data_IF_117897506780
#
_entry.id   IF_117897506780
#
_cell.length_a   1.000
_cell.length_b   1.000
_cell.length_c   1.000
_cell.angle_alpha   90.00
_cell.angle_beta   90.00
_cell.angle_gamma   90.00
#
_symmetry.space_group_name_H-M   'P 1'
#
loop_
_entity.id
_entity.type
_entity.pdbx_description
1 polymer ?
#
# COMPACT_ATOMS: atom_id res chain seq x y z
N UNK A 1 0.57 21.25 1.61
CA UNK A 1 0.55 21.24 0.41
C UNK A 1 0.90 20.31 -0.37
N UNK A 2 2.24 19.15 -0.39
CA UNK A 2 2.46 18.34 -0.48
C UNK A 2 1.54 16.68 -0.39
N UNK A 3 1.07 16.61 0.68
CA UNK A 3 0.23 15.76 1.84
C UNK A 3 -1.18 15.71 0.74
N UNK A 4 -1.63 17.03 0.50
CA UNK A 4 -2.87 17.40 -0.48
C UNK A 4 -2.83 16.42 -1.95
N UNK A 5 -1.90 17.45 -2.22
CA UNK A 5 -1.28 16.56 -3.61
C UNK A 5 -1.42 14.72 -3.54
N UNK A 6 -0.40 14.43 -2.79
CA UNK A 6 -0.56 12.68 -2.94
C UNK A 6 -2.20 12.53 -2.99
N UNK A 7 -2.97 12.97 -2.51
CA UNK A 7 -4.72 12.52 -1.99
C UNK A 7 -5.71 13.14 -3.16
N UNK A 8 -5.19 14.08 -4.08
CA UNK A 8 -5.93 14.39 -5.33
C UNK A 8 -6.14 13.04 -6.06
N UNK A 9 -7.53 13.73 -6.42
CA UNK A 9 -8.49 12.35 -7.57
C UNK A 9 -8.50 13.04 -8.78
N UNK A 10 -8.29 14.19 -9.04
CA UNK A 10 -8.68 14.89 -10.15
C UNK A 10 -7.47 15.19 -11.05
N UNK A 11 -7.36 14.96 -12.55
CA UNK A 11 -5.83 15.15 -13.00
C UNK A 11 -5.51 16.40 -12.99
N UNK A 12 -6.96 17.85 -12.95
CA UNK A 12 -6.83 19.09 -13.31
C UNK A 12 -6.07 19.66 -11.60
N UNK A 13 -6.68 19.15 -10.72
CA UNK A 13 -6.38 19.76 -9.11
C UNK A 13 -5.39 19.43 -9.21
N UNK A 14 -4.42 17.77 -9.31
CA UNK A 14 -3.29 17.79 -9.07
C UNK A 14 -1.87 18.49 -10.08
N UNK A 15 -2.47 18.92 -11.53
CA UNK A 15 -1.29 19.55 -11.57
C UNK A 15 -0.84 20.73 -11.52
N UNK A 16 -2.38 21.72 -11.00
CA UNK A 16 -3.01 22.70 -10.24
C UNK A 16 -1.71 22.87 -9.00
N UNK A 17 -2.05 21.83 -7.92
CA UNK A 17 -0.98 22.17 -6.71
C UNK A 17 0.28 21.80 -6.95
N UNK A 18 0.59 20.77 -8.01
CA UNK A 18 2.16 20.75 -8.79
C UNK A 18 2.74 22.08 -8.86
N UNK A 19 2.23 23.46 -9.75
CA UNK A 19 2.87 24.09 -10.07
C UNK A 19 2.70 25.27 -9.30
N UNK A 20 1.71 25.04 -8.02
CA UNK A 20 1.90 25.38 -6.53
C UNK A 20 2.92 24.98 -5.59
N UNK A 21 3.49 23.91 -5.85
CA UNK A 21 4.65 23.26 -4.97
C UNK A 21 5.79 23.77 -5.99
N UNK A 22 5.88 23.66 -7.02
CA UNK A 22 6.94 24.23 -7.41
C UNK A 22 7.40 25.51 -7.71
N UNK A 23 6.46 26.45 -7.52
CA UNK A 23 6.38 28.00 -7.62
C UNK A 23 6.37 27.84 -6.28
N UNK A 24 6.56 27.76 -5.48
CA UNK A 24 6.51 28.04 -3.38
C UNK A 24 8.04 28.75 -3.30
N UNK A 25 8.29 29.30 -2.06
CA UNK A 25 9.90 29.80 -1.97
C UNK A 25 10.80 28.39 -1.84
N UNK A 26 11.83 29.14 -2.66
CA UNK A 26 13.00 28.39 -2.95
C UNK A 26 13.38 27.64 -1.11
N UNK A 27 12.96 28.32 -0.26
CA UNK A 27 13.48 27.67 0.80
C UNK A 27 12.60 26.92 1.76
N UNK A 28 11.69 26.57 1.22
CA UNK A 28 10.29 25.81 1.60
C UNK A 28 10.39 24.48 0.49
N UNK A 29 11.06 24.63 -0.46
CA UNK A 29 10.95 23.47 -2.02
C UNK A 29 12.62 23.85 -2.66
N UNK A 30 13.47 22.87 -1.99
CA UNK A 30 14.99 23.10 -2.96
C UNK A 30 14.96 22.64 -4.51
N UNK A 31 15.42 23.17 -5.46
CA UNK A 31 15.40 22.67 -6.76
C UNK A 31 15.67 21.57 -6.83
N UNK A 32 16.53 21.02 -6.48
CA UNK A 32 16.91 19.27 -6.50
C UNK A 32 15.29 18.31 -5.65
N UNK A 33 14.88 18.93 -5.27
CA UNK A 33 13.69 18.06 -4.94
C UNK A 33 12.73 18.03 -6.17
N UNK A 34 12.63 19.34 -6.31
CA UNK A 34 11.46 19.22 -8.05
C UNK A 34 12.13 18.51 -8.72
N UNK A 35 13.47 18.77 -9.35
CA UNK A 35 13.91 18.16 -10.51
C UNK A 35 14.37 16.53 -9.92
N UNK A 36 14.36 15.63 -9.11
CA UNK A 36 14.15 14.95 -8.32
C UNK A 36 12.38 14.46 -8.71
N UNK A 37 11.94 14.68 -8.48
CA UNK A 37 10.42 14.20 -8.28
C UNK A 37 9.96 14.67 -10.11
N UNK A 38 10.71 15.71 -10.97
CA UNK A 38 9.65 15.18 -12.52
C UNK A 38 10.86 14.04 -13.13
N UNK A 39 12.27 14.17 -12.59
CA UNK A 39 12.85 12.77 -12.72
C UNK A 39 12.21 11.52 -12.58
N UNK A 40 11.77 11.72 -11.62
CA UNK A 40 11.61 9.98 -11.01
C UNK A 40 10.09 9.55 -10.95
N UNK A 41 8.86 10.49 -10.55
CA UNK A 41 8.12 10.27 -10.01
C UNK A 41 6.82 11.19 -10.81
N UNK A 42 7.19 12.06 -11.61
CA UNK A 42 5.95 12.22 -12.51
C UNK A 42 6.11 11.99 -13.62
N UNK A 43 7.06 10.94 -14.54
CA UNK A 43 6.70 10.23 -15.51
C UNK A 43 5.35 9.19 -15.62
N UNK A 44 4.58 9.04 -16.68
CA UNK A 44 3.52 8.20 -16.37
C UNK A 44 3.36 7.03 -15.93
N UNK A 45 4.59 6.26 -16.29
CA UNK A 45 5.22 4.98 -15.78
C UNK A 45 5.14 4.96 -14.17
N UNK A 46 5.32 6.17 -13.65
CA UNK A 46 5.24 5.61 -12.40
C UNK A 46 4.04 6.58 -12.04
N UNK A 47 3.91 7.61 -12.20
CA UNK A 47 2.58 8.39 -11.56
C UNK A 47 0.94 7.36 -11.77
N UNK A 48 1.63 6.44 -12.25
CA UNK A 48 0.10 5.36 -12.44
C UNK A 48 0.09 4.60 -11.07
N UNK A 49 1.40 4.32 -10.75
CA UNK A 49 1.83 3.37 -9.63
C UNK A 49 1.14 3.71 -8.26
N UNK A 50 1.49 5.41 -8.07
CA UNK A 50 1.73 5.93 -6.95
C UNK A 50 0.43 7.44 -6.43
N UNK A 51 -0.12 7.35 -7.86
CA UNK A 51 -1.05 9.02 -7.54
C UNK A 51 -2.38 8.13 -7.40
N UNK A 52 -3.16 8.92 -6.29
CA UNK A 52 -4.98 8.99 -6.14
C UNK A 52 -5.35 9.18 -7.28
N UNK A 53 -5.10 10.08 -8.47
CA UNK A 53 -5.93 10.11 -9.80
C UNK A 53 -5.71 9.08 -10.43
N UNK A 54 -4.60 8.15 -10.21
CA UNK A 54 -4.47 7.17 -11.27
C UNK A 54 -5.26 5.65 -10.62
N UNK A 55 -5.21 5.71 -9.25
CA UNK A 55 -5.31 4.67 -8.70
C UNK A 55 -7.20 4.34 -8.27
N UNK A 56 -7.98 5.54 -9.03
CA UNK A 56 -9.48 5.71 -9.25
C UNK A 56 -10.34 4.39 -9.66
N UNK A 57 -11.18 3.82 -8.79
CA UNK A 57 -11.74 2.81 -9.30
C UNK A 57 -11.00 1.28 -9.25
N UNK A 58 -9.58 0.72 -8.98
CA UNK A 58 -8.88 -0.24 -8.54
C UNK A 58 -9.26 -0.43 -6.83
N UNK A 59 -9.49 -1.86 -7.02
CA UNK A 59 -10.61 -3.09 -6.38
C UNK A 59 -9.15 -2.30 -4.61
N UNK A 60 -10.10 -2.87 -3.31
CA UNK A 60 -9.44 -2.51 -2.29
C UNK A 60 -7.84 -4.09 -2.39
N UNK A 61 -8.26 -4.78 -2.77
CA UNK A 61 -6.92 -5.16 -3.51
C UNK A 61 -5.45 -4.87 -4.00
N UNK A 62 -5.99 -4.69 -4.95
CA UNK A 62 -5.16 -3.19 -5.99
C UNK A 62 -4.69 -2.18 -4.85
N UNK A 63 -5.59 -1.31 -4.21
CA UNK A 63 -4.82 -0.17 -3.59
C UNK A 63 -4.40 -0.17 -2.60
N UNK A 64 -3.51 -1.31 -1.98
CA UNK A 64 -2.84 -1.65 -0.97
C UNK A 64 -1.95 -0.90 -1.10
N UNK A 65 -1.96 0.43 0.46
CA UNK A 65 -1.02 1.17 0.60
C UNK A 65 0.21 0.70 1.01
N UNK A 66 0.86 0.30 0.24
CA UNK A 66 2.19 -0.77 0.74
C UNK A 66 3.23 0.05 1.43
N UNK A 67 3.32 1.62 1.37
CA UNK A 67 3.95 2.34 2.23
C UNK A 67 3.47 2.01 3.80
N UNK A 68 1.96 2.14 4.01
CA UNK A 68 1.39 1.46 5.28
C UNK A 68 1.58 0.59 5.85
N UNK A 69 1.39 -0.91 5.11
CA UNK A 69 1.99 -2.04 5.19
C UNK A 69 3.65 -2.26 5.51
N UNK A 70 4.47 -1.54 4.27
CA UNK A 70 5.80 -1.50 5.06
C UNK A 70 6.26 -1.04 5.83
N UNK A 71 5.43 0.20 6.32
CA UNK A 71 6.05 0.94 7.60
C UNK A 71 5.74 -0.02 8.49
N UNK A 72 4.20 -0.41 8.73
CA UNK A 72 3.64 -1.49 10.15
C UNK A 72 4.77 -2.59 10.20
N UNK A 73 4.93 -3.32 8.84
CA UNK A 73 6.17 -4.49 8.85
C UNK A 73 7.57 -3.98 9.63
N UNK A 74 7.53 -2.37 9.17
CA UNK A 74 9.18 -2.33 9.83
C UNK A 74 9.17 -1.84 11.21
N UNK A 75 7.88 -1.26 11.65
CA UNK A 75 7.48 -1.36 13.30
C UNK A 75 7.66 -2.97 13.76
N UNK A 76 6.92 -3.51 13.52
CA UNK A 76 7.41 -5.04 14.09
C UNK A 76 8.54 -5.59 13.91
N UNK A 77 9.17 -5.13 12.59
CA UNK A 77 10.86 -6.07 12.59
C UNK A 77 11.79 -5.35 13.49
N UNK A 78 11.88 -3.79 13.79
CA UNK A 78 12.19 -2.88 14.64
C UNK A 78 12.35 -3.30 15.87
N UNK A 79 11.26 -3.22 16.44
CA UNK A 79 10.24 -3.61 17.66
C UNK A 79 10.55 -5.09 18.23
N UNK A 80 10.11 -5.90 17.44
CA UNK A 80 9.88 -7.49 17.88
C UNK A 80 11.04 -8.19 18.01
N UNK A 81 12.19 -7.90 16.80
CA UNK A 81 13.25 -8.75 16.05
C UNK A 81 14.54 -8.15 16.21
N UNK A 82 14.83 -6.92 15.94
CA UNK A 82 15.94 -6.50 15.66
C UNK A 82 16.06 -5.94 17.78
N UNK A 83 15.13 -5.65 18.48
CA UNK A 83 15.26 -5.17 19.79
C UNK A 83 15.47 -3.72 19.53
N UNK A 84 14.88 -2.94 18.72
CA UNK A 84 15.77 -1.42 18.88
C UNK A 84 16.89 -1.40 18.28
N UNK A 85 18.21 -2.26 17.69
CA UNK A 85 19.08 -1.97 17.67
C UNK A 85 19.26 -1.32 16.17
N UNK A 86 19.64 -0.34 15.57
CA UNK A 86 19.54 0.12 14.29
C UNK A 86 21.20 0.05 13.59
N UNK A 87 21.35 -0.42 12.08
CA UNK A 87 22.44 -0.48 11.61
C UNK A 87 23.11 -1.81 11.68
N UNK A 88 22.25 -3.09 11.00
CA UNK A 88 22.67 -4.10 10.97
C UNK A 88 23.03 -4.44 10.05
N UNK A 89 24.71 -5.30 9.61
CA UNK A 89 25.01 -5.81 8.47
C UNK A 89 24.15 -6.30 7.74
N UNK A 90 23.78 -6.67 6.15
CA UNK A 90 22.11 -7.35 5.76
C UNK A 90 22.55 -8.62 6.00
N UNK A 91 23.87 -9.30 6.00
CA UNK A 91 23.55 -10.94 6.33
C UNK A 91 23.30 -11.20 7.77
N UNK A 92 23.52 -10.24 8.46
CA UNK A 92 22.83 -10.55 9.84
C UNK A 92 21.14 -10.53 10.01
N UNK A 93 21.05 -9.27 9.09
CA UNK A 93 19.27 -8.95 9.20
C UNK A 93 18.73 -10.31 8.00
N UNK A 94 19.65 -10.88 6.94
CA UNK A 94 18.69 -12.17 6.63
C UNK A 94 18.86 -13.36 7.40
N UNK A 95 19.76 -13.26 8.20
CA UNK A 95 19.89 -14.27 9.18
C UNK A 95 18.55 -14.44 10.32
N UNK A 96 18.45 -12.82 10.61
CA UNK A 96 17.01 -12.64 11.35
C UNK A 96 15.70 -12.58 10.93
N UNK A 97 15.65 -12.43 9.95
CA UNK A 97 14.62 -13.15 8.93
C UNK A 97 14.05 -14.66 8.61
N UNK A 98 15.25 -14.79 8.30
CA UNK A 98 15.23 -16.35 8.30
C UNK A 98 14.80 -17.31 9.59
N UNK A 99 15.90 -17.14 10.13
CA UNK A 99 16.01 -17.92 11.97
C UNK A 99 14.92 -17.47 12.72
N UNK A 100 14.03 -16.36 12.96
CA UNK A 100 13.30 -15.94 13.93
C UNK A 100 12.34 -15.56 13.17
N UNK A 101 11.59 -14.63 11.96
CA UNK A 101 10.92 -14.18 11.65
C UNK A 101 9.96 -15.19 11.18
N UNK A 102 10.27 -15.83 10.14
CA UNK A 102 9.85 -17.04 9.57
C UNK A 102 9.06 -18.24 10.86
N UNK A 103 9.93 -18.14 11.55
CA UNK A 103 9.94 -19.48 12.26
C UNK A 103 8.59 -18.99 13.99
N UNK A 104 8.83 -17.57 13.87
CA UNK A 104 7.64 -16.83 14.45
C UNK A 104 6.52 -16.94 13.87
N UNK A 105 6.53 -16.88 12.65
CA UNK A 105 5.27 -16.69 12.00
C UNK A 105 4.26 -17.89 11.63
N UNK A 106 5.39 -18.92 11.54
CA UNK A 106 5.03 -20.95 11.41
C UNK A 106 4.05 -20.81 12.56
N UNK A 107 5.16 -20.66 13.85
CA UNK A 107 4.73 -21.19 15.01
C UNK A 107 2.78 -20.62 15.19
N UNK A 108 3.24 -19.28 15.22
CA UNK A 108 1.63 -18.63 15.48
C UNK A 108 0.70 -18.96 14.69
N UNK A 109 0.50 -19.12 13.38
CA UNK A 109 0.19 -20.07 12.84
C UNK A 109 -0.44 -21.29 12.85
N UNK A 110 0.59 -22.01 13.83
CA UNK A 110 -0.08 -23.43 14.19
C UNK A 110 -0.54 -23.59 15.50
N UNK A 111 -0.36 -22.40 16.31
CA UNK A 111 -0.95 -21.78 17.69
C UNK A 111 -2.57 -21.39 17.64
N UNK A 112 -3.12 -20.52 16.37
CA UNK A 112 -3.98 -20.72 15.93
C UNK A 112 -4.41 -21.47 14.98
N UNK A 113 -4.26 -22.27 14.67
CA UNK A 113 -4.65 -23.85 13.74
C UNK A 113 -5.10 -24.48 15.32
N UNK A 114 -4.50 -24.61 16.28
CA UNK A 114 -5.11 -25.26 17.51
C UNK A 114 -5.95 -24.39 18.58
N UNK A 115 -6.40 -23.21 17.96
CA UNK A 115 -6.96 -22.45 19.48
C UNK A 115 -6.80 -22.00 19.94
N UNK A 116 -5.31 -21.58 20.12
CA UNK A 116 -4.04 -20.96 21.20
C UNK A 116 -3.97 -19.61 21.50
N UNK A 117 -4.06 -19.62 19.75
CA UNK A 117 -3.93 -18.10 19.64
C UNK A 117 -5.25 -17.75 18.84
N UNK A 118 -6.06 -16.18 19.22
CA UNK A 118 -7.53 -15.71 18.52
C UNK A 118 -7.14 -15.82 17.45
N UNK A 119 -7.66 -16.02 16.40
CA UNK A 119 -7.80 -15.46 14.74
C UNK A 119 -6.76 -14.42 14.55
N UNK A 120 -6.34 -14.60 13.25
CA UNK A 120 -5.95 -12.92 13.23
C UNK A 120 -6.60 -12.53 12.26
N UNK A 121 -6.79 -10.61 12.22
CA UNK A 121 -7.69 -10.05 12.05
C UNK A 121 -8.00 -10.31 10.75
N UNK A 122 -6.99 -10.84 9.54
CA UNK A 122 -7.06 -11.09 8.44
C UNK A 122 -7.66 -12.60 8.20
N UNK A 123 -7.75 -13.61 8.83
CA UNK A 123 -8.10 -14.74 8.87
C UNK A 123 -9.85 -14.44 9.08
N UNK A 124 -9.87 -13.48 10.52
CA UNK A 124 -11.50 -12.96 10.91
C UNK A 124 -12.03 -12.39 9.76
N UNK A 125 -11.46 -11.35 9.40
CA UNK A 125 -11.95 -10.72 8.00
C UNK A 125 -12.38 -11.42 6.75
N UNK A 126 -11.33 -12.92 6.85
CA UNK A 126 -11.58 -13.67 5.52
C UNK A 126 -12.83 -14.59 5.74
N UNK A 127 -13.04 -14.97 7.06
CA UNK A 127 -14.18 -15.59 7.94
C UNK A 127 -15.19 -14.67 7.55
N UNK A 128 -15.19 -13.40 7.73
CA UNK A 128 -16.61 -12.37 7.61
C UNK A 128 -16.78 -12.23 6.32
N UNK A 129 -16.00 -12.13 5.29
CA UNK A 129 -16.32 -12.23 4.01
C UNK A 129 -17.11 -13.62 3.09
N UNK A 130 -16.03 -14.85 3.83
CA UNK A 130 -16.64 -15.90 3.61
C UNK A 130 -18.09 -15.89 3.61
N UNK A 131 -18.62 -15.65 5.14
CA UNK A 131 -19.84 -15.74 5.62
C UNK A 131 -21.12 -15.16 5.01
N UNK A 132 -19.94 -13.58 4.68
CA UNK A 132 -21.15 -12.59 3.83
C UNK A 132 -21.27 -13.24 2.26
N UNK A 133 -20.45 -13.51 1.80
CA UNK A 133 -20.47 -14.35 0.73
C UNK A 133 -21.81 -15.80 0.53
N UNK A 134 -21.91 -16.05 1.50
CA UNK A 134 -22.52 -17.29 0.92
C UNK A 134 -24.32 -16.90 1.67
N UNK A 135 -24.30 -15.75 1.67
CA UNK A 135 -25.28 -15.01 2.47
C UNK A 135 -26.01 -14.12 1.32
N UNK A 136 -24.94 -13.81 -0.32
CA UNK A 136 -25.53 -13.19 -1.28
C UNK A 136 -26.19 -13.96 -2.31
N UNK A 137 -27.62 -14.03 -2.16
CA UNK A 137 -28.49 -14.71 -3.28
C UNK A 137 -28.15 -14.24 -4.80
N UNK A 138 -28.09 -15.22 -5.38
CA UNK A 138 -27.82 -15.00 -6.72
C UNK A 138 -28.76 -13.76 -7.73
N UNK A 139 -29.53 -13.34 -6.97
CA UNK A 139 -30.54 -12.29 -7.45
C UNK A 139 -29.63 -10.92 -7.59
N UNK A 140 -28.83 -10.47 -6.31
CA UNK A 140 -28.34 -9.07 -5.78
C UNK A 140 -26.90 -9.30 -6.92
N UNK A 141 -26.20 -10.18 -7.30
CA UNK A 141 -25.41 -10.15 -8.81
C UNK A 141 -25.72 -8.99 -9.84
N UNK A 142 -25.50 -7.89 -9.83
CA UNK A 142 -25.16 -6.79 -10.90
C UNK A 142 -24.28 -7.45 -11.71
N UNK A 143 -24.53 -8.12 -12.99
CA UNK A 143 -23.23 -8.50 -14.37
C UNK A 143 -22.87 -6.86 -14.09
N UNK A 144 -21.74 -6.24 -13.49
CA UNK A 144 -21.06 -5.44 -14.20
C UNK A 144 -20.45 -5.52 -15.41
N UNK A 145 -21.37 -5.10 -16.60
CA UNK A 145 -20.56 -5.13 -17.70
C UNK A 145 -19.36 -4.87 -18.05
N UNK A 146 -18.57 -6.00 -18.61
CA UNK A 146 -17.17 -6.17 -18.96
C UNK A 146 -17.31 -4.62 -20.33
N UNK A 147 -16.22 -3.71 -19.85
CA UNK A 147 -15.57 -2.61 -20.54
C UNK A 147 -15.83 -2.51 -21.68
N UNK A 148 -16.93 -1.56 -22.11
CA UNK A 148 -16.83 -1.11 -23.74
C UNK A 148 -15.52 -0.74 -24.06
N UNK A 149 -14.30 -1.30 -24.00
CA UNK A 149 -13.51 -0.61 -25.05
C UNK A 149 -13.54 -0.73 -26.27
N UNK A 150 -14.33 0.10 -26.83
CA UNK A 150 -14.09 0.96 -28.38
C UNK A 150 -13.01 1.83 -28.39
N UNK A 151 -12.00 0.95 -28.63
CA UNK A 151 -10.84 2.27 -29.82
C UNK A 151 -11.35 1.57 -30.91
N UNK A 152 -11.76 2.76 -31.63
CA UNK A 152 -12.44 2.40 -33.13
C UNK A 152 -11.98 3.80 -33.56
N UNK A 153 -10.97 4.23 -34.45
CA UNK A 153 -10.59 4.99 -35.71
C UNK A 153 -10.37 6.83 -35.39
#
# INVERSE_FOLDING_TARGET
MLQKWLWVTTDKEFDELWVKIRLSNPDSVPRSFVEYIEAEWLPDHWRIRWSAVAQQGQNIYERVDTNMLIEAWHHVLKGKFLQGKWNQRADHLICILIRNVELHYKTNYLWQEHGLEGPNLELQQHRNIQKQAQNITSQGIQVRNPCICFILV
#
